data_IF_192950574005
#
_entry.id   IF_192950574005
#
_cell.length_a   1.000
_cell.length_b   1.000
_cell.length_c   1.000
_cell.angle_alpha   90.00
_cell.angle_beta   90.00
_cell.angle_gamma   90.00
#
_symmetry.space_group_name_H-M   'P 1'
#
loop_
_entity.id
_entity.type
_entity.pdbx_description
1 polymer ?
#
# COMPACT_ATOMS: atom_id res chain seq x y z
N UNK A 1 9.98 -4.34 -0.96
CA UNK A 1 10.45 -3.46 -2.07
C UNK A 1 9.27 -2.73 -2.25
N UNK A 2 9.44 -0.85 -2.60
CA UNK A 2 8.05 -0.36 -3.73
C UNK A 2 9.22 0.85 -4.21
N UNK A 3 8.66 0.00 -5.42
CA UNK A 3 8.59 1.34 -6.80
C UNK A 3 7.51 2.12 -7.40
N UNK A 4 7.93 2.95 -7.29
CA UNK A 4 7.06 4.12 -7.59
C UNK A 4 6.94 4.73 -8.97
N UNK A 5 5.70 5.25 -9.66
CA UNK A 5 5.95 5.96 -10.73
C UNK A 5 4.34 6.90 -11.12
N UNK A 6 4.46 7.44 -12.48
CA UNK A 6 3.13 8.21 -12.64
C UNK A 6 2.15 7.68 -12.96
N UNK A 7 1.78 6.41 -12.71
CA UNK A 7 1.09 5.33 -13.52
C UNK A 7 0.65 4.83 -12.55
N UNK A 8 1.73 3.86 -11.86
CA UNK A 8 1.68 2.94 -10.45
C UNK A 8 2.47 2.79 -9.20
N UNK A 9 2.13 2.04 -8.58
CA UNK A 9 3.28 1.56 -7.10
C UNK A 9 2.92 0.11 -7.61
N UNK A 10 4.60 -0.65 -7.23
CA UNK A 10 4.39 -1.71 -6.88
C UNK A 10 5.24 -2.08 -5.61
N UNK A 11 4.25 -2.91 -5.00
CA UNK A 11 4.86 -3.28 -3.50
C UNK A 11 4.50 -4.49 -2.86
N UNK A 12 5.07 -4.57 -2.05
CA UNK A 12 4.97 -6.18 -0.99
C UNK A 12 4.07 -5.66 0.19
N UNK A 13 3.17 -6.40 0.27
CA UNK A 13 2.11 -6.16 1.61
C UNK A 13 2.49 -7.17 2.36
N UNK A 14 2.54 -7.22 3.55
CA UNK A 14 2.62 -8.18 4.59
C UNK A 14 1.60 -8.43 5.49
N UNK A 15 0.97 -9.30 5.89
CA UNK A 15 -0.29 -9.19 7.02
C UNK A 15 -0.18 -10.57 7.63
N UNK A 16 -0.77 -10.42 8.89
CA UNK A 16 -0.25 -11.89 9.76
C UNK A 16 -2.29 -11.76 10.14
N UNK A 17 -2.25 -13.21 9.51
CA UNK A 17 -3.50 -14.00 9.91
C UNK A 17 -3.39 -14.65 10.78
N UNK A 18 -4.40 -14.04 12.21
CA UNK A 18 -4.72 -15.07 12.93
C UNK A 18 -5.72 -15.85 12.64
N UNK A 19 -5.53 -17.69 12.54
CA UNK A 19 -6.37 -18.46 12.48
C UNK A 19 -6.58 -19.12 13.67
N UNK A 20 -7.48 -20.37 13.85
CA UNK A 20 -7.59 -20.88 14.86
C UNK A 20 -7.75 -22.21 14.03
N UNK A 21 -6.72 -23.18 13.64
CA UNK A 21 -7.39 -24.01 13.04
C UNK A 21 -7.41 -25.43 14.32
N UNK A 22 -8.28 -26.07 14.15
CA UNK A 22 -8.45 -27.16 15.87
C UNK A 22 -8.22 -26.22 17.04
N UNK A 23 -8.79 -25.10 17.40
CA UNK A 23 -8.61 -24.31 18.59
C UNK A 23 -7.32 -24.10 19.65
N UNK A 24 -6.05 -24.41 18.06
CA UNK A 24 -4.88 -23.23 18.48
C UNK A 24 -4.61 -22.31 17.25
N UNK A 25 -4.34 -21.27 18.21
CA UNK A 25 -3.71 -19.91 17.82
C UNK A 25 -2.60 -19.74 16.97
N UNK A 26 -2.81 -19.93 15.87
CA UNK A 26 -1.46 -19.80 14.68
C UNK A 26 -1.51 -18.68 14.02
N UNK A 27 -0.22 -18.40 14.28
CA UNK A 27 -0.21 -16.31 13.39
C UNK A 27 0.53 -16.54 12.10
N UNK A 28 0.26 -16.92 11.16
CA UNK A 28 0.23 -16.97 9.86
C UNK A 28 1.13 -15.52 9.02
N UNK A 29 2.23 -15.55 8.55
CA UNK A 29 2.71 -13.86 7.74
C UNK A 29 2.13 -14.57 6.46
N UNK A 30 1.38 -13.52 5.81
CA UNK A 30 1.33 -14.03 4.16
C UNK A 30 1.94 -12.55 3.76
N UNK A 31 2.76 -12.43 2.42
CA UNK A 31 2.91 -11.49 2.11
C UNK A 31 2.39 -11.52 0.40
N UNK A 32 2.23 -10.70 0.06
CA UNK A 32 2.14 -10.57 -1.38
C UNK A 32 2.33 -8.89 -2.28
N UNK A 33 3.15 -9.64 -3.42
CA UNK A 33 3.30 -8.72 -4.44
C UNK A 33 2.01 -8.10 -4.94
N UNK A 34 2.05 -6.73 -5.24
CA UNK A 34 0.83 -5.98 -4.84
C UNK A 34 1.40 -5.08 -6.11
N UNK A 35 0.06 -4.62 -7.31
CA UNK A 35 0.51 -3.56 -8.65
C UNK A 35 -1.08 -2.62 -8.04
N UNK A 36 -0.53 -1.33 -8.01
CA UNK A 36 -1.88 0.06 -8.25
C UNK A 36 -1.78 0.67 -9.00
N UNK A 37 -2.62 0.68 -10.20
CA UNK A 37 -2.83 1.01 -11.06
C UNK A 37 -3.60 2.42 -10.90
N UNK A 38 -3.09 4.00 -11.24
CA UNK A 38 -4.14 4.88 -10.95
C UNK A 38 -4.71 4.91 -12.29
N UNK A 39 -6.37 5.70 -12.06
CA UNK A 39 -7.31 5.94 -12.48
C UNK A 39 -7.85 7.36 -13.02
N UNK A 40 -7.23 7.56 -14.10
CA UNK A 40 -7.41 9.03 -14.69
C UNK A 40 -6.97 10.46 -13.77
N UNK A 41 -8.10 10.68 -12.87
CA UNK A 41 -7.47 11.05 -11.53
C UNK A 41 -7.11 10.35 -10.39
N UNK A 42 -5.92 11.04 -10.70
CA UNK A 42 -4.45 10.46 -9.45
C UNK A 42 -5.04 9.96 -7.91
N UNK A 43 -6.34 10.71 -7.70
CA UNK A 43 -6.88 10.31 -6.44
C UNK A 43 -7.26 8.46 -6.20
N UNK A 44 -7.33 8.35 -7.04
CA UNK A 44 -7.90 6.85 -7.21
C UNK A 44 -6.76 5.83 -7.92
N UNK A 45 -6.24 4.42 -6.82
CA UNK A 45 -5.90 3.11 -7.36
C UNK A 45 -6.11 2.08 -7.38
N UNK A 46 -6.32 1.32 -8.58
CA UNK A 46 -6.82 -0.11 -8.62
C UNK A 46 -5.72 -0.70 -7.55
N UNK A 47 -5.65 -1.38 -7.09
CA UNK A 47 -4.91 -3.02 -5.98
C UNK A 47 -5.37 -4.15 -7.29
N UNK A 48 -4.53 -4.51 -7.43
CA UNK A 48 -4.05 -5.78 -8.72
C UNK A 48 -3.45 -6.52 -7.74
N UNK A 49 -3.10 -7.96 -7.70
CA UNK A 49 -2.13 -9.34 -7.79
C UNK A 49 -2.11 -8.87 -9.35
N UNK A 50 -0.39 -8.91 -9.50
CA UNK A 50 -0.30 -9.18 -11.08
C UNK A 50 -0.47 -10.52 -11.86
N UNK A 51 -1.02 -10.37 -12.81
CA UNK A 51 -1.92 -11.39 -13.84
C UNK A 51 -3.08 -11.94 -13.09
N UNK A 52 -4.06 -10.85 -12.06
CA UNK A 52 -4.93 -11.20 -11.60
C UNK A 52 -5.89 -10.30 -11.76
N UNK A 53 -7.37 -10.46 -11.72
CA UNK A 53 -8.74 -9.69 -11.42
C UNK A 53 -8.46 -8.66 -10.24
N UNK A 54 -8.45 -7.31 -10.64
CA UNK A 54 -8.55 -5.87 -9.64
C UNK A 54 -9.14 -6.72 -7.97
N UNK A 55 -8.48 -6.35 -7.27
CA UNK A 55 -9.30 -7.01 -5.91
C UNK A 55 -9.84 -5.50 -5.29
N UNK A 56 -9.12 -4.59 -5.69
CA UNK A 56 -9.99 -2.99 -4.12
C UNK A 56 -9.29 -1.85 -5.20
N UNK A 57 -10.09 -1.28 -4.30
CA UNK A 57 -9.77 0.82 -4.71
C UNK A 57 -9.05 1.15 -3.90
N UNK A 58 -8.00 1.63 -3.82
CA UNK A 58 -6.94 2.44 -2.88
C UNK A 58 -7.35 3.99 -3.11
N UNK A 59 -7.28 5.19 -1.73
CA UNK A 59 -7.21 6.40 -2.62
C UNK A 59 -5.84 6.87 -2.15
N UNK A 60 -5.71 7.69 -3.02
CA UNK A 60 -4.34 8.28 -3.00
C UNK A 60 -4.47 10.03 -2.39
N UNK A 61 -3.86 10.05 -1.29
CA UNK A 61 -4.50 11.15 -0.27
C UNK A 61 -3.36 12.30 -0.74
N UNK A 62 -1.69 11.84 -0.82
CA UNK A 62 -0.45 12.57 -1.50
C UNK A 62 0.31 11.38 -1.90
N UNK A 63 1.26 12.28 -2.84
CA UNK A 63 2.62 11.81 -3.88
C UNK A 63 3.21 12.63 -3.97
N UNK A 64 4.57 12.68 -3.73
CA UNK A 64 5.56 13.55 -3.86
C UNK A 64 5.74 13.60 -5.78
N UNK A 65 6.37 15.14 -5.59
CA UNK A 65 6.57 15.00 -7.20
C UNK A 65 7.79 14.76 -7.99
N UNK A 66 8.30 13.98 -7.19
CA UNK A 66 9.35 13.13 -7.34
C UNK A 66 9.35 11.55 -7.71
N UNK A 67 8.30 11.17 -6.55
CA UNK A 67 8.05 9.74 -6.72
C UNK A 67 8.44 9.18 -5.47
N UNK A 68 9.49 9.82 -4.71
CA UNK A 68 10.08 9.36 -3.69
C UNK A 68 9.27 8.92 -2.07
N UNK A 69 7.72 9.15 -1.99
CA UNK A 69 6.69 8.93 -1.40
C UNK A 69 5.15 9.03 -1.58
N UNK A 70 4.27 8.47 -1.23
CA UNK A 70 3.16 8.13 -1.05
C UNK A 70 2.24 8.11 0.58
N UNK A 71 0.96 8.82 0.29
CA UNK A 71 0.19 8.54 1.02
C UNK A 71 -0.77 8.37 1.29
N UNK A 72 -1.28 7.08 1.20
CA UNK A 72 -2.69 6.17 0.99
C UNK A 72 -3.52 6.12 1.97
N UNK A 73 -4.76 6.37 1.41
CA UNK A 73 -6.25 5.29 2.43
C UNK A 73 -6.45 4.46 1.87
N UNK A 74 -6.26 3.18 2.80
CA UNK A 74 -6.86 1.96 2.26
C UNK A 74 -8.42 1.94 2.97
N UNK A 75 -9.09 1.71 2.51
CA UNK A 75 -10.64 1.57 2.11
C UNK A 75 -11.10 -0.01 2.13
N UNK A 76 -10.29 -0.73 1.58
CA UNK A 76 -10.08 -2.38 1.22
C UNK A 76 -9.61 -3.22 2.27
N UNK A 77 -10.18 -3.99 3.19
CA UNK A 77 -9.25 -4.24 3.95
C UNK A 77 -8.58 -5.76 3.77
N UNK A 78 -8.00 -5.66 2.72
CA UNK A 78 -7.56 -7.02 1.76
C UNK A 78 -6.19 -6.81 1.76
N UNK A 79 -5.21 -7.95 2.50
CA UNK A 79 -6.27 -8.56 3.82
C UNK A 79 -6.25 -8.66 4.91
N UNK A 80 -6.05 -7.01 5.58
CA UNK A 80 -6.69 -6.70 6.63
C UNK A 80 -7.76 -6.88 7.26
N UNK A 81 -8.18 -6.03 8.26
CA UNK A 81 -9.98 -6.18 8.82
C UNK A 81 -10.45 -4.44 9.28
N UNK A 82 -9.83 -3.37 9.06
CA UNK A 82 -10.11 -2.28 9.45
C UNK A 82 -10.09 -1.41 8.27
N UNK A 83 -9.93 -0.62 8.06
CA UNK A 83 -9.19 0.83 7.19
C UNK A 83 -8.53 1.25 7.73
N UNK A 84 -6.97 1.98 6.95
CA UNK A 84 -5.79 2.14 7.93
C UNK A 84 -4.99 3.61 6.52
N UNK A 85 -4.46 4.09 7.44
CA UNK A 85 -2.97 5.09 6.37
C UNK A 85 -1.94 4.42 5.94
N UNK A 86 -1.48 3.95 4.54
CA UNK A 86 -0.14 3.46 4.24
C UNK A 86 0.97 4.98 4.22
N UNK A 87 1.85 5.10 4.96
CA UNK A 87 3.49 5.74 4.22
C UNK A 87 4.36 5.05 3.22
N UNK A 88 3.99 4.83 2.15
CA UNK A 88 5.03 4.52 1.37
C UNK A 88 5.93 5.21 0.63
N UNK A 89 6.91 4.31 1.01
CA UNK A 89 8.53 5.47 0.78
C UNK A 89 9.14 4.98 -0.56
N UNK A 90 9.72 4.93 -1.81
CA UNK A 90 10.12 4.85 -2.39
C UNK A 90 11.78 3.28 -1.95
N UNK A 91 11.96 2.66 -2.82
CA UNK A 91 13.09 1.87 -2.28
C UNK A 91 14.30 2.57 -3.02
N UNK A 92 14.66 3.67 -3.83
CA UNK A 92 15.81 3.97 -3.64
C UNK A 92 16.15 5.88 -2.70
N UNK A 93 15.19 5.75 -1.80
CA UNK A 93 14.74 6.69 -1.02
C UNK A 93 14.50 5.78 0.23
N UNK A 94 14.46 5.05 0.84
CA UNK A 94 14.21 4.40 1.53
C UNK A 94 15.75 4.70 3.03
N UNK A 95 17.25 4.89 2.46
CA UNK A 95 18.59 5.35 3.49
C UNK A 95 17.94 6.31 3.65
N UNK A 96 17.46 7.46 3.34
CA UNK A 96 16.90 8.93 3.14
C UNK A 96 15.71 9.47 3.98
N UNK A 97 14.89 8.23 4.17
CA UNK A 97 13.72 8.40 5.07
C UNK A 97 12.38 9.49 3.94
N UNK A 98 11.21 8.93 4.42
CA UNK A 98 9.98 9.82 4.18
C UNK A 98 10.32 11.43 4.04
N UNK A 99 10.33 11.82 2.71
CA UNK A 99 10.20 13.29 2.81
C UNK A 99 9.14 13.98 4.08
N UNK A 100 10.10 15.44 4.67
CA UNK A 100 8.32 15.99 5.23
C UNK A 100 7.47 16.46 4.35
N UNK A 101 6.93 16.36 3.59
CA UNK A 101 5.90 16.65 2.96
C UNK A 101 4.76 15.55 3.52
N UNK A 102 5.39 14.38 2.90
CA UNK A 102 4.44 12.56 2.93
C UNK A 102 4.83 12.87 4.59
N UNK A 103 5.53 13.33 5.64
CA UNK A 103 5.27 13.16 6.83
C UNK A 103 4.08 14.04 7.15
N UNK A 104 3.85 15.57 7.08
CA UNK A 104 3.10 16.09 7.31
C UNK A 104 1.62 15.62 7.00
N UNK A 105 1.52 15.27 5.60
CA UNK A 105 0.16 14.55 4.98
C UNK A 105 -0.10 13.08 5.77
N UNK A 106 0.92 12.42 6.62
CA UNK A 106 0.58 11.52 7.16
C UNK A 106 -0.37 11.75 8.95
N UNK A 107 0.27 13.02 9.18
CA UNK A 107 0.04 12.89 10.70
C UNK A 107 -1.64 13.89 10.28
N UNK A 108 -1.74 14.30 9.62
CA UNK A 108 -3.18 14.97 9.17
C UNK A 108 -4.45 14.37 9.51
#
# INVERSE_FOLDING_TARGET
MVNMSRSSIFFNRSYVEKSFPAGEKTTDKKTMLLNGVFVNTLSQMYLAVPDVTPLCLESLQFMSDDYSCAVLWISCPYPGLSSWYELRVRNTSITTGPRQECLQNFRE
#
